data_IF_965674451080
#
_entry.id   IF_965674451080
#
_cell.length_a   1.000
_cell.length_b   1.000
_cell.length_c   1.000
_cell.angle_alpha   90.00
_cell.angle_beta   90.00
_cell.angle_gamma   90.00
#
_symmetry.space_group_name_H-M   'P 1'
#
loop_
_entity.id
_entity.type
_entity.pdbx_description
1 polymer ?
#
# COMPACT_ATOMS: atom_id res chain seq x y z
N UNK A 1 44.37 -35.54 -26.04
CA UNK A 1 44.12 -33.95 -26.47
C UNK A 1 42.99 -33.08 -26.79
N UNK A 2 41.69 -34.19 -27.02
CA UNK A 2 40.31 -33.65 -26.71
C UNK A 2 39.54 -33.63 -25.66
N UNK A 3 40.14 -33.85 -24.74
CA UNK A 3 39.31 -33.86 -23.87
C UNK A 3 39.14 -32.59 -22.56
N UNK A 4 40.72 -31.59 -23.32
CA UNK A 4 41.07 -30.27 -23.02
C UNK A 4 40.36 -29.42 -22.92
N UNK A 5 39.01 -29.28 -24.62
CA UNK A 5 38.32 -28.29 -25.30
C UNK A 5 37.46 -28.48 -24.75
N UNK A 6 36.41 -29.24 -23.95
CA UNK A 6 35.43 -29.52 -23.25
C UNK A 6 35.57 -28.31 -22.47
N UNK A 7 36.32 -28.45 -21.32
CA UNK A 7 36.56 -27.62 -20.31
C UNK A 7 36.95 -25.95 -20.37
N UNK A 8 37.26 -25.58 -21.26
CA UNK A 8 37.04 -24.12 -22.20
C UNK A 8 35.81 -23.78 -22.61
N UNK A 9 34.93 -24.72 -22.69
CA UNK A 9 33.23 -23.78 -23.26
C UNK A 9 32.28 -23.96 -22.24
N UNK A 10 32.65 -24.47 -21.14
CA UNK A 10 32.09 -24.24 -19.73
C UNK A 10 32.27 -23.44 -18.52
N UNK A 11 32.91 -22.16 -18.80
CA UNK A 11 33.21 -21.33 -17.96
C UNK A 11 32.86 -19.80 -18.57
N UNK A 12 32.17 -19.67 -19.58
CA UNK A 12 32.06 -18.36 -20.33
C UNK A 12 30.67 -18.02 -19.82
N UNK A 13 29.53 -18.32 -19.15
CA UNK A 13 28.25 -18.14 -18.84
C UNK A 13 28.40 -17.75 -17.51
N UNK A 14 29.90 -17.13 -16.72
CA UNK A 14 29.29 -16.49 -15.61
C UNK A 14 29.11 -15.10 -15.71
N UNK A 15 27.36 -15.06 -15.51
CA UNK A 15 27.22 -13.98 -14.68
C UNK A 15 27.45 -13.18 -14.07
N UNK A 16 28.13 -11.85 -14.33
CA UNK A 16 28.10 -10.98 -13.35
C UNK A 16 28.17 -9.65 -13.87
N UNK A 17 27.08 -9.44 -13.32
CA UNK A 17 26.34 -7.86 -13.14
C UNK A 17 27.13 -6.72 -13.81
N UNK A 18 26.47 -6.08 -14.82
CA UNK A 18 26.25 -4.97 -15.31
C UNK A 18 25.89 -4.00 -14.25
N UNK A 19 26.30 -3.03 -13.38
CA UNK A 19 25.99 -2.42 -12.52
C UNK A 19 25.51 -1.62 -13.14
N UNK A 20 24.00 -1.67 -12.49
CA UNK A 20 22.96 -0.70 -13.13
C UNK A 20 22.97 0.59 -12.65
N UNK A 21 22.84 1.69 -13.42
CA UNK A 21 23.60 3.14 -13.11
C UNK A 21 22.10 3.89 -12.14
N UNK A 22 22.85 4.36 -11.12
CA UNK A 22 21.94 5.45 -10.63
C UNK A 22 20.93 5.13 -9.29
N UNK A 23 22.05 3.65 -8.50
CA UNK A 23 21.62 4.14 -6.77
C UNK A 23 22.78 4.85 -5.88
N UNK A 24 22.89 6.16 -6.29
CA UNK A 24 23.68 7.00 -5.86
C UNK A 24 23.02 6.89 -4.31
N UNK A 25 23.56 5.34 -3.56
CA UNK A 25 23.62 5.96 -2.16
C UNK A 25 24.09 6.87 -1.23
N UNK A 26 23.67 7.55 -0.63
CA UNK A 26 24.44 8.95 0.19
C UNK A 26 24.83 7.95 1.39
N UNK A 27 25.66 8.17 1.56
CA UNK A 27 26.47 7.40 2.77
C UNK A 27 26.12 9.00 3.80
N UNK A 28 25.20 8.11 4.98
CA UNK A 28 24.72 8.63 6.29
C UNK A 28 26.43 9.06 7.40
N UNK A 29 26.27 10.78 7.22
CA UNK A 29 26.94 10.99 8.12
C UNK A 29 26.15 11.17 9.64
N UNK A 30 26.72 10.31 10.44
CA UNK A 30 25.94 9.88 11.68
C UNK A 30 25.81 11.33 12.38
N UNK A 31 27.00 12.25 12.66
CA UNK A 31 27.25 13.13 13.44
C UNK A 31 26.73 14.26 13.35
N UNK A 32 26.29 14.59 11.54
CA UNK A 32 25.54 15.79 11.00
C UNK A 32 24.07 15.47 11.19
N UNK A 33 23.53 14.08 11.08
CA UNK A 33 22.12 13.67 11.50
C UNK A 33 21.77 14.01 13.14
N UNK A 34 22.42 13.52 14.04
CA UNK A 34 22.42 13.27 14.73
C UNK A 34 22.03 14.15 15.47
N UNK A 35 22.46 15.61 14.98
CA UNK A 35 22.39 17.04 15.38
C UNK A 35 21.28 17.62 14.55
N UNK A 36 21.02 17.23 13.71
CA UNK A 36 19.83 17.93 12.96
C UNK A 36 18.17 16.98 14.09
N UNK A 37 18.46 15.91 14.02
CA UNK A 37 17.48 15.21 14.50
C UNK A 37 17.30 15.56 16.62
N UNK A 38 18.53 16.00 16.72
CA UNK A 38 18.44 16.47 18.01
C UNK A 38 17.70 18.19 18.27
N UNK A 39 18.08 18.56 16.86
CA UNK A 39 17.44 20.49 16.67
C UNK A 39 16.22 20.29 16.56
N UNK A 40 15.29 18.85 15.60
CA UNK A 40 14.09 18.98 15.36
C UNK A 40 13.52 18.78 16.52
N UNK A 41 13.80 18.24 17.98
CA UNK A 41 13.41 17.74 19.07
C UNK A 41 13.43 19.12 19.75
N UNK A 42 14.00 19.89 19.84
CA UNK A 42 14.15 20.72 20.75
C UNK A 42 13.78 21.98 19.75
N UNK A 43 14.00 22.10 18.97
CA UNK A 43 13.04 23.12 17.90
C UNK A 43 11.63 23.67 17.47
N UNK A 44 10.94 24.45 16.75
CA UNK A 44 9.77 24.45 17.22
C UNK A 44 8.91 23.16 16.10
N UNK A 45 9.77 23.71 14.94
CA UNK A 45 9.64 22.43 13.70
C UNK A 45 8.81 21.02 13.94
N UNK A 46 7.63 20.47 14.29
CA UNK A 46 7.26 19.80 14.36
C UNK A 46 7.74 18.39 13.20
N UNK A 47 8.17 18.05 12.08
CA UNK A 47 8.67 17.82 11.15
C UNK A 47 9.72 18.00 10.50
N UNK A 48 10.52 17.06 9.81
CA UNK A 48 11.45 17.31 8.96
C UNK A 48 11.63 16.36 7.86
N UNK A 49 12.03 17.29 6.81
CA UNK A 49 11.38 16.09 5.61
C UNK A 49 12.61 16.15 4.73
N UNK A 50 13.15 14.75 4.61
CA UNK A 50 14.49 14.91 3.85
C UNK A 50 13.99 14.48 2.43
N UNK A 51 14.56 14.98 1.29
CA UNK A 51 14.43 14.34 0.01
C UNK A 51 15.78 14.45 -0.53
N UNK A 52 16.44 12.33 0.25
CA UNK A 52 17.53 11.64 -0.10
C UNK A 52 17.78 10.21 0.15
N UNK A 53 18.70 9.73 -0.76
CA UNK A 53 18.26 7.88 -0.61
C UNK A 53 19.93 8.02 0.19
N UNK A 54 19.39 7.61 1.45
CA UNK A 54 20.27 7.18 1.91
C UNK A 54 20.19 5.51 2.49
N UNK A 55 19.92 4.31 1.12
CA UNK A 55 20.00 3.43 1.17
C UNK A 55 19.08 2.47 2.25
N UNK A 56 18.96 1.25 2.55
CA UNK A 56 18.38 0.77 4.10
C UNK A 56 18.95 0.48 4.94
N UNK A 57 20.68 0.59 4.53
CA UNK A 57 21.11 0.74 6.10
C UNK A 57 21.39 2.05 6.54
N UNK A 58 21.90 3.08 5.77
CA UNK A 58 21.26 4.56 6.17
C UNK A 58 19.97 4.70 6.82
N UNK A 59 18.76 4.13 6.56
CA UNK A 59 17.61 4.66 6.61
C UNK A 59 17.44 3.35 7.87
N UNK A 60 18.41 2.44 8.20
CA UNK A 60 18.16 2.03 9.64
C UNK A 60 18.80 2.52 10.87
N UNK A 61 20.36 3.28 9.86
CA UNK A 61 20.70 3.97 11.12
C UNK A 61 19.91 5.16 11.97
N UNK A 62 19.18 5.99 10.81
CA UNK A 62 18.53 7.15 10.97
C UNK A 62 17.05 6.66 11.77
N UNK A 63 16.40 4.96 11.68
CA UNK A 63 15.60 5.09 12.20
C UNK A 63 16.08 4.63 14.02
N UNK A 64 16.90 3.72 13.94
CA UNK A 64 17.57 4.07 15.26
C UNK A 64 17.59 5.36 15.95
N UNK A 65 18.23 6.18 15.36
CA UNK A 65 19.16 7.39 15.72
C UNK A 65 17.44 8.02 16.45
N UNK A 66 16.65 7.86 15.57
CA UNK A 66 15.36 9.02 15.88
C UNK A 66 14.51 8.40 16.54
N UNK A 67 14.27 6.77 17.12
CA UNK A 67 13.77 6.08 18.15
C UNK A 67 14.04 6.45 19.31
N UNK A 68 15.72 6.51 19.29
CA UNK A 68 16.61 7.06 20.42
C UNK A 68 16.10 8.46 21.15
N UNK A 69 15.66 9.42 20.28
CA UNK A 69 15.56 10.33 20.61
C UNK A 69 13.71 10.78 20.89
N UNK A 70 12.99 9.56 20.81
CA UNK A 70 11.54 9.79 21.12
C UNK A 70 10.81 10.51 19.85
N UNK A 71 11.72 10.25 18.67
CA UNK A 71 10.82 10.72 17.38
C UNK A 71 10.19 9.82 16.26
N UNK A 72 9.44 9.65 15.68
CA UNK A 72 8.16 9.21 14.44
C UNK A 72 9.63 9.11 13.66
N UNK A 73 9.70 8.38 12.77
CA UNK A 73 10.68 8.21 11.57
C UNK A 73 9.42 7.05 10.36
N UNK A 74 9.97 7.91 9.75
CA UNK A 74 9.52 6.86 8.04
C UNK A 74 9.38 7.53 6.92
N UNK A 75 10.21 6.23 5.81
CA UNK A 75 11.08 6.58 4.71
C UNK A 75 9.68 6.12 3.83
N UNK A 76 9.52 7.23 3.29
CA UNK A 76 8.23 7.18 1.97
C UNK A 76 9.38 7.31 -0.06
N UNK A 77 8.18 6.72 -0.42
CA UNK A 77 8.52 7.00 -2.15
C UNK A 77 9.79 5.62 -2.13
N UNK A 78 10.32 4.10 -1.60
CA UNK A 78 11.15 3.62 -1.15
C UNK A 78 12.29 3.78 -1.00
N UNK A 79 12.40 4.91 0.09
CA UNK A 79 13.92 4.83 0.77
C UNK A 79 14.33 6.69 0.45
N UNK A 80 14.16 7.17 -0.79
CA UNK A 80 14.04 8.21 -1.27
C UNK A 80 13.36 9.74 -0.72
N UNK A 81 12.84 9.84 0.33
CA UNK A 81 12.47 10.93 1.19
C UNK A 81 12.18 9.58 2.79
N UNK A 82 13.06 10.84 3.37
CA UNK A 82 12.79 10.35 4.84
C UNK A 82 12.06 11.30 5.51
N UNK A 83 11.78 10.88 6.92
CA UNK A 83 10.91 12.03 7.63
C UNK A 83 11.22 11.96 9.06
N UNK A 84 11.33 12.40 9.31
CA UNK A 84 11.09 12.58 11.11
C UNK A 84 9.86 13.17 11.75
N UNK A 85 9.73 13.00 12.30
CA UNK A 85 8.23 13.52 13.18
C UNK A 85 8.49 13.47 14.63
N UNK A 86 7.73 14.98 15.67
CA UNK A 86 7.56 14.25 16.72
C UNK A 86 6.07 13.53 17.29
N UNK A 87 5.32 13.43 15.92
CA UNK A 87 3.86 12.85 15.79
C UNK A 87 3.72 11.64 15.20
N UNK A 88 2.84 10.75 15.29
CA UNK A 88 2.90 9.21 14.75
C UNK A 88 2.29 9.84 13.11
N UNK A 89 3.64 9.31 12.60
CA UNK A 89 3.35 9.16 10.90
C UNK A 89 2.90 8.32 10.57
N UNK A 90 1.91 8.38 9.60
CA UNK A 90 1.37 7.93 8.88
C UNK A 90 1.91 6.65 7.93
N UNK A 91 0.94 5.75 7.36
CA UNK A 91 2.06 5.38 6.14
C UNK A 91 1.71 5.27 5.06
N UNK A 92 0.81 6.10 4.42
CA UNK A 92 1.05 6.56 3.19
C UNK A 92 0.55 8.14 3.37
N UNK A 93 1.62 8.82 2.04
CA UNK A 93 1.65 10.26 1.95
C UNK A 93 1.67 10.69 0.61
N UNK A 94 0.48 11.50 0.27
CA UNK A 94 0.51 11.69 -1.23
C UNK A 94 1.31 12.90 -1.79
N UNK A 95 1.49 14.12 -0.80
CA UNK A 95 2.41 15.22 -1.11
C UNK A 95 3.82 14.63 -0.98
N UNK A 96 4.52 13.31 -0.58
CA UNK A 96 5.63 12.71 -1.01
C UNK A 96 5.64 11.76 -1.53
N UNK A 97 4.43 11.46 -2.46
CA UNK A 97 5.03 10.22 -3.65
C UNK A 97 4.53 11.16 -4.86
N UNK A 98 5.83 10.70 -5.72
CA UNK A 98 6.52 10.95 -7.15
C UNK A 98 4.78 10.71 -8.12
N UNK A 99 3.99 9.36 -7.78
CA UNK A 99 3.13 8.67 -8.73
C UNK A 99 2.27 9.44 -8.21
N UNK A 100 1.94 10.53 -7.10
CA UNK A 100 0.32 10.96 -6.78
C UNK A 100 0.33 12.22 -7.83
N UNK A 101 1.31 12.78 -8.43
CA UNK A 101 1.14 13.54 -9.30
C UNK A 101 1.13 13.21 -10.75
N UNK A 102 1.61 12.30 -11.23
CA UNK A 102 1.54 11.23 -12.26
C UNK A 102 0.22 11.54 -13.07
N UNK A 103 -0.87 11.52 -11.75
CA UNK A 103 -2.13 11.17 -12.18
C UNK A 103 -2.97 12.48 -12.84
N UNK A 104 -2.14 13.60 -12.50
CA UNK A 104 -2.67 15.16 -13.03
C UNK A 104 -2.53 14.88 -14.56
N UNK A 105 -2.48 13.78 -15.15
CA UNK A 105 -2.59 13.78 -16.62
C UNK A 105 -4.04 13.94 -16.47
N UNK A 106 -4.44 14.73 -17.20
CA UNK A 106 -6.25 14.83 -17.75
C UNK A 106 -6.27 13.05 -18.04
N UNK A 107 -7.28 12.33 -17.78
CA UNK A 107 -7.45 11.15 -18.00
C UNK A 107 -8.90 11.48 -19.18
N UNK A 108 -8.33 11.32 -20.02
CA UNK A 108 -8.71 11.84 -21.19
C UNK A 108 -9.80 10.55 -22.19
N UNK A 109 -11.08 10.35 -21.83
CA UNK A 109 -11.62 9.26 -22.55
C UNK A 109 -11.29 9.25 -24.13
N UNK A 110 -11.34 8.07 -23.97
CA UNK A 110 -10.92 7.37 -25.71
C UNK A 110 -12.72 7.41 -26.48
N UNK A 111 -12.74 8.39 -27.50
CA UNK A 111 -14.13 8.81 -28.50
C UNK A 111 -14.80 7.68 -28.58
N UNK A 112 -14.46 6.74 -28.46
CA UNK A 112 -15.30 5.21 -28.92
C UNK A 112 -16.12 5.06 -27.09
N UNK A 113 -14.83 5.20 -26.13
CA UNK A 113 -16.03 5.60 -24.72
C UNK A 113 -16.82 6.36 -24.41
N UNK A 114 -16.64 7.67 -25.19
CA UNK A 114 -17.70 8.41 -25.06
C UNK A 114 -18.83 8.51 -25.39
N UNK A 115 -18.13 7.93 -27.15
CA UNK A 115 -20.08 7.74 -27.87
C UNK A 115 -20.74 7.09 -26.78
N UNK A 116 -20.25 5.87 -26.50
CA UNK A 116 -20.78 4.22 -25.53
C UNK A 116 -21.74 5.06 -24.11
N UNK A 117 -20.92 6.21 -23.37
CA UNK A 117 -21.33 6.54 -22.22
C UNK A 117 -22.46 7.68 -22.49
N UNK A 118 -22.48 8.34 -24.05
CA UNK A 118 -23.44 9.17 -24.80
C UNK A 118 -24.85 8.29 -24.67
N UNK A 119 -24.39 7.42 -25.92
CA UNK A 119 -25.51 6.60 -26.04
C UNK A 119 -26.37 6.27 -24.86
N UNK A 120 -25.48 5.40 -23.74
CA UNK A 120 -26.28 5.26 -22.58
C UNK A 120 -26.65 5.78 -21.79
N UNK A 121 -26.00 7.42 -21.82
CA UNK A 121 -27.05 8.36 -20.87
C UNK A 121 -27.96 8.95 -21.46
N UNK A 122 -28.03 8.84 -22.87
CA UNK A 122 -29.60 9.01 -23.66
C UNK A 122 -30.71 8.47 -23.45
N UNK A 123 -30.31 7.34 -23.58
CA UNK A 123 -30.82 5.59 -23.52
C UNK A 123 -31.70 5.96 -21.91
N UNK A 124 -30.93 6.12 -20.95
CA UNK A 124 -31.55 6.49 -19.73
C UNK A 124 -32.54 7.46 -19.70
N UNK A 125 -32.08 8.77 -20.05
CA UNK A 125 -33.11 9.40 -19.90
C UNK A 125 -34.28 9.35 -20.84
N UNK A 126 -34.48 8.78 -22.15
CA UNK A 126 -35.51 8.18 -22.96
C UNK A 126 -36.03 7.07 -21.89
N UNK A 127 -35.43 6.41 -21.27
CA UNK A 127 -36.02 5.11 -20.39
C UNK A 127 -36.67 5.80 -19.36
N UNK A 128 -36.09 7.09 -18.77
CA UNK A 128 -37.23 7.89 -17.47
C UNK A 128 -37.95 8.15 -17.72
N UNK A 129 -38.32 8.89 -19.12
CA UNK A 129 -39.48 9.71 -19.97
C UNK A 129 -40.57 8.90 -20.50
N UNK A 130 -40.17 7.26 -20.75
CA UNK A 130 -40.94 6.54 -21.03
C UNK A 130 -41.99 5.19 -19.65
N UNK A 131 -41.32 5.70 -18.17
CA UNK A 131 -42.31 4.84 -17.53
C UNK A 131 -42.59 6.23 -16.21
N UNK A 132 -43.58 7.32 -16.98
CA UNK A 132 -44.71 7.70 -16.36
C UNK A 132 -45.93 6.23 -16.53
N UNK A 133 -45.37 5.34 -16.24
CA UNK A 133 -47.35 4.72 -15.87
C UNK A 133 -47.20 4.10 -14.53
N UNK A 134 -47.64 4.51 -13.58
CA UNK A 134 -48.00 4.49 -11.89
C UNK A 134 -47.58 2.73 -12.24
N UNK A 135 -46.48 2.51 -10.75
CA UNK A 135 -47.08 1.63 -9.81
C UNK A 135 -46.56 2.17 -8.50
N UNK A 136 -47.15 2.29 -7.84
CA UNK A 136 -47.04 2.56 -6.24
C UNK A 136 -46.74 1.90 -5.57
N UNK A 137 -45.53 2.12 -4.95
CA UNK A 137 -44.53 1.53 -4.17
C UNK A 137 -44.80 2.59 -3.10
N UNK A 138 -45.26 2.27 -1.99
CA UNK A 138 -45.42 2.56 -0.40
C UNK A 138 -44.14 2.33 0.17
N UNK A 139 -43.44 3.56 0.97
CA UNK A 139 -42.16 3.54 1.18
C UNK A 139 -42.94 2.83 2.51
N UNK A 140 -42.45 1.58 2.62
CA UNK A 140 -42.19 1.43 4.44
C UNK A 140 -40.74 1.09 3.88
N UNK A 141 -39.94 1.78 5.04
CA UNK A 141 -38.52 1.60 5.13
C UNK A 141 -38.18 0.31 6.22
N UNK A 142 -37.53 -0.84 5.32
CA UNK A 142 -36.88 -1.77 6.00
C UNK A 142 -36.10 -2.37 4.55
N UNK A 143 -35.18 -2.57 4.86
CA UNK A 143 -34.00 -3.06 4.90
C UNK A 143 -33.97 -4.38 3.74
N UNK A 144 -33.27 -4.40 2.38
CA UNK A 144 -33.69 -5.52 1.32
C UNK A 144 -33.31 -6.95 1.87
N UNK A 145 -33.87 -7.80 1.93
CA UNK A 145 -33.99 -8.96 1.63
C UNK A 145 -34.49 -9.37 0.09
N UNK A 146 -33.79 -9.76 -0.66
CA UNK A 146 -33.83 -10.18 -2.35
C UNK A 146 -33.75 -11.52 -2.12
N UNK A 147 -34.78 -12.80 -2.20
CA UNK A 147 -34.33 -13.63 -2.95
C UNK A 147 -34.83 -14.08 -4.18
N UNK A 148 -34.21 -14.93 -5.16
CA UNK A 148 -35.12 -15.56 -6.12
C UNK A 148 -34.10 -15.20 -7.68
N UNK A 149 -33.43 -16.21 -8.64
CA UNK A 149 -33.49 -17.24 -8.35
C UNK A 149 -32.22 -17.48 -9.17
N UNK A 150 -31.73 -19.26 -9.03
CA UNK A 150 -30.85 -19.82 -10.51
C UNK A 150 -29.80 -19.37 -10.23
N UNK A 151 -28.44 -19.93 -8.72
CA UNK A 151 -27.71 -21.07 -9.00
C UNK A 151 -27.37 -21.29 -7.40
N UNK A 152 -27.78 -22.62 -6.64
CA UNK A 152 -27.99 -22.89 -5.69
C UNK A 152 -26.04 -23.49 -4.89
N UNK A 153 -25.51 -22.61 -4.41
CA UNK A 153 -24.74 -23.33 -3.40
C UNK A 153 -22.95 -23.78 -3.60
N UNK A 154 -22.34 -23.03 -3.21
CA UNK A 154 -20.97 -22.90 -2.67
C UNK A 154 -20.51 -21.93 -1.62
N UNK A 155 -20.49 -20.39 -2.56
CA UNK A 155 -20.07 -19.66 -1.42
C UNK A 155 -20.70 -18.79 -0.16
N UNK A 156 -21.80 -19.08 0.07
CA UNK A 156 -22.52 -18.78 1.26
C UNK A 156 -22.20 -19.61 2.37
N UNK A 157 -21.79 -20.71 1.68
CA UNK A 157 -21.61 -21.80 2.88
C UNK A 157 -20.22 -21.60 3.19
N UNK A 158 -19.10 -21.37 2.28
CA UNK A 158 -17.85 -21.06 1.99
C UNK A 158 -17.63 -19.93 3.17
N UNK A 159 -18.43 -18.78 2.81
CA UNK A 159 -18.90 -17.57 3.79
C UNK A 159 -18.67 -17.57 5.28
N UNK A 160 -19.64 -18.39 5.74
CA UNK A 160 -20.06 -18.38 6.95
C UNK A 160 -19.10 -19.53 7.87
N UNK A 161 -18.43 -20.55 7.00
CA UNK A 161 -17.21 -21.69 7.26
C UNK A 161 -16.30 -21.09 7.31
N UNK A 162 -16.09 -19.99 7.03
CA UNK A 162 -13.99 -19.27 6.65
C UNK A 162 -14.59 -18.33 8.57
N UNK A 163 -16.05 -17.60 8.51
CA UNK A 163 -16.17 -16.66 9.69
C UNK A 163 -16.24 -17.54 11.09
N UNK A 164 -16.81 -18.51 10.64
CA UNK A 164 -16.05 -19.39 12.01
C UNK A 164 -14.90 -20.06 12.10
N UNK A 165 -14.15 -20.53 11.39
CA UNK A 165 -12.89 -20.40 11.73
C UNK A 165 -12.00 -19.42 11.85
N UNK A 166 -12.12 -18.51 11.59
CA UNK A 166 -11.50 -16.85 12.01
C UNK A 166 -12.11 -16.54 13.19
N UNK A 167 -13.23 -16.85 14.24
CA UNK A 167 -13.72 -16.96 15.08
C UNK A 167 -12.61 -17.59 16.20
N UNK A 168 -12.52 -18.70 15.69
CA UNK A 168 -11.85 -20.15 17.05
C UNK A 168 -10.57 -19.46 16.76
N UNK A 169 -9.83 -19.50 15.88
CA UNK A 169 -9.04 -18.89 15.77
C UNK A 169 -8.27 -17.32 16.37
N UNK A 170 -9.37 -16.80 16.77
CA UNK A 170 -9.19 -15.79 17.51
C UNK A 170 -9.25 -16.13 19.10
N UNK A 171 -10.14 -16.92 19.30
CA UNK A 171 -10.27 -17.25 20.68
C UNK A 171 -9.25 -18.34 20.82
N UNK A 172 -8.54 -19.33 20.13
CA UNK A 172 -7.55 -19.57 20.72
C UNK A 172 -6.37 -18.87 21.13
N UNK A 173 -5.77 -17.95 20.08
CA UNK A 173 -5.02 -17.03 20.71
C UNK A 173 -5.14 -16.64 22.06
N UNK A 174 -6.21 -15.97 22.10
CA UNK A 174 -6.55 -15.17 22.91
C UNK A 174 -6.46 -16.14 24.48
N UNK A 175 -6.56 -17.51 24.15
CA UNK A 175 -6.93 -18.71 25.27
C UNK A 175 -5.02 -18.74 25.47
N UNK A 176 -4.59 -19.24 24.41
CA UNK A 176 -3.03 -18.86 24.43
C UNK A 176 -2.31 -18.19 25.17
N UNK A 177 -2.64 -16.80 24.76
CA UNK A 177 -2.14 -15.68 25.55
C UNK A 177 -2.35 -15.63 27.01
N UNK A 178 -3.14 -15.96 27.11
CA UNK A 178 -4.12 -16.15 28.75
C UNK A 178 -3.49 -16.84 29.41
N UNK A 179 -3.18 -18.14 29.03
CA UNK A 179 -2.13 -19.33 29.81
C UNK A 179 -1.08 -18.72 29.47
N UNK A 180 -0.19 -18.49 28.63
CA UNK A 180 1.16 -17.46 28.47
C UNK A 180 1.23 -16.84 29.74
N UNK A 181 0.26 -15.71 30.09
CA UNK A 181 -0.07 -15.00 31.24
C UNK A 181 0.25 -15.67 32.76
N UNK A 182 -0.78 -16.70 32.70
CA UNK A 182 -0.80 -17.58 33.87
C UNK A 182 0.35 -18.28 34.38
N UNK A 183 1.51 -18.64 33.88
CA UNK A 183 2.71 -19.40 33.65
C UNK A 183 3.93 -18.47 34.43
N UNK A 184 3.64 -17.06 34.61
CA UNK A 184 4.73 -16.12 35.17
C UNK A 184 3.63 -15.21 36.48
#
# INVERSE_FOLDING_TARGET
>A
MFLMMIYMVFEKKMMIYVPLPDLQVEKVDENEWWNKIRQLREGPQQELVVKRNFGRDGQNILADMSQRQGLYFNAYNKGKIVVFSKVPLPDYRADLDDRHGSTQQEIKMSNETERRVENLLAKAKTDSSHSASTSTISVRQSLPSTSSSVAESKTDIDKVRLSAQLKDLQNSRKVMILQLCKLH
#
